data_IF_561485546544
#
_entry.id   IF_561485546544
#
_cell.length_a   1.000
_cell.length_b   1.000
_cell.length_c   1.000
_cell.angle_alpha   90.00
_cell.angle_beta   90.00
_cell.angle_gamma   90.00
#
_symmetry.space_group_name_H-M   'P 1'
#
loop_
_entity.id
_entity.type
_entity.pdbx_description
1 polymer ?
#
# COMPACT_ATOMS: atom_id res chain seq x y z
N UNK A 1 -10.05 59.76 62.05
CA UNK A 1 -9.95 58.59 60.50
C UNK A 1 -9.10 58.42 59.56
N UNK A 2 -8.54 57.28 59.49
CA UNK A 2 -7.29 56.71 59.11
C UNK A 2 -8.50 56.16 58.14
N UNK A 3 -8.24 56.62 56.97
CA UNK A 3 -8.66 55.90 55.58
C UNK A 3 -7.16 54.77 55.02
N UNK A 4 -7.20 53.50 54.69
CA UNK A 4 -6.38 52.67 54.32
C UNK A 4 -6.26 53.17 52.71
N UNK A 5 -5.36 52.96 52.28
CA UNK A 5 -5.45 52.50 50.62
C UNK A 5 -6.00 51.09 50.34
N UNK A 6 -6.62 51.15 49.29
CA UNK A 6 -7.24 49.74 48.62
C UNK A 6 -5.97 49.55 47.72
N UNK A 7 -5.01 48.76 47.83
CA UNK A 7 -4.43 48.01 46.71
C UNK A 7 -4.87 46.95 45.89
N UNK A 8 -5.26 47.22 44.53
CA UNK A 8 -5.40 46.63 43.68
C UNK A 8 -4.72 45.72 43.30
N UNK A 9 -4.63 44.46 43.71
CA UNK A 9 -3.37 43.39 42.85
C UNK A 9 -4.46 43.36 41.70
N UNK A 10 -4.01 43.73 40.47
CA UNK A 10 -4.17 43.04 39.02
C UNK A 10 -3.38 42.17 38.47
N UNK A 11 -3.57 40.71 38.88
CA UNK A 11 -3.15 39.53 38.39
C UNK A 11 -3.53 39.27 36.79
N UNK A 12 -2.16 39.65 36.13
CA UNK A 12 -2.12 39.56 34.68
C UNK A 12 -2.11 38.03 34.53
N UNK A 13 -2.96 37.44 34.13
CA UNK A 13 -3.37 35.98 33.29
C UNK A 13 -2.38 35.78 32.33
N UNK A 14 -1.11 36.13 32.13
CA UNK A 14 -0.10 35.97 30.75
C UNK A 14 -0.99 34.36 30.01
N UNK A 15 -1.88 34.41 29.53
CA UNK A 15 -1.88 33.14 28.34
C UNK A 15 -0.72 33.12 27.96
N UNK A 16 0.27 31.92 27.82
CA UNK A 16 1.10 31.96 27.20
C UNK A 16 0.50 31.00 25.76
N UNK A 17 0.25 31.90 25.04
CA UNK A 17 -0.43 31.02 23.25
C UNK A 17 0.59 30.11 22.67
N UNK A 18 0.71 29.03 23.53
CA UNK A 18 1.69 28.35 22.83
C UNK A 18 0.70 27.95 21.57
N UNK A 19 1.90 28.10 20.47
CA UNK A 19 0.93 27.86 19.40
C UNK A 19 0.47 26.08 19.16
N UNK A 20 -0.89 25.82 19.29
CA UNK A 20 -0.95 24.22 18.66
C UNK A 20 -0.63 23.81 17.77
N UNK A 21 0.55 23.52 17.50
CA UNK A 21 0.87 23.05 15.99
C UNK A 21 0.08 21.97 15.74
N UNK A 22 -0.90 22.02 14.89
CA UNK A 22 -1.53 21.59 14.39
C UNK A 22 -1.19 20.16 13.77
N UNK A 23 -1.47 18.63 14.65
CA UNK A 23 -1.20 17.46 13.90
C UNK A 23 -1.15 16.95 12.60
N UNK A 24 0.19 16.67 12.16
CA UNK A 24 0.28 16.66 10.64
C UNK A 24 -0.17 15.33 10.02
N UNK A 25 -1.01 15.35 9.09
CA UNK A 25 -1.37 14.22 8.50
C UNK A 25 -0.34 13.01 8.61
N UNK A 26 -0.40 11.51 9.46
CA UNK A 26 0.10 10.68 9.56
C UNK A 26 0.62 10.16 8.08
N UNK A 27 -0.24 9.85 7.31
CA UNK A 27 0.00 9.29 6.41
C UNK A 27 0.35 10.50 4.89
N UNK A 28 1.08 11.43 5.06
CA UNK A 28 1.78 12.23 4.55
C UNK A 28 2.95 12.38 4.93
N UNK A 29 3.70 11.76 5.51
CA UNK A 29 4.95 12.02 6.20
C UNK A 29 5.97 10.80 4.80
N UNK A 30 7.17 11.46 5.12
CA UNK A 30 8.07 10.46 3.82
C UNK A 30 8.04 8.53 4.78
N UNK A 31 7.64 8.36 2.79
CA UNK A 31 7.62 6.71 3.28
C UNK A 31 9.02 6.23 4.11
N UNK A 32 9.26 5.43 4.99
CA UNK A 32 10.19 4.84 5.88
C UNK A 32 10.45 3.49 5.51
N UNK A 33 9.04 3.05 4.87
CA UNK A 33 8.99 1.65 4.98
C UNK A 33 8.31 0.49 3.82
N UNK A 34 8.48 -0.10 3.33
CA UNK A 34 7.84 -0.47 1.84
C UNK A 34 7.48 -2.07 2.20
N UNK A 35 6.28 -2.49 2.68
CA UNK A 35 5.93 -3.59 2.57
C UNK A 35 4.90 -4.28 1.39
N UNK A 36 5.96 -4.79 0.59
CA UNK A 36 5.94 -5.96 -0.41
C UNK A 36 4.40 -7.13 -0.52
N UNK A 37 3.60 -7.04 -0.95
CA UNK A 37 2.68 -8.42 -0.63
C UNK A 37 2.58 -9.13 -2.13
N UNK A 38 3.55 -10.36 -2.23
CA UNK A 38 3.22 -11.48 -3.14
C UNK A 38 1.59 -12.04 -2.69
N UNK A 39 0.91 -11.80 -4.04
CA UNK A 39 -0.44 -12.24 -3.15
C UNK A 39 -0.58 -14.12 -3.46
N UNK A 40 -1.17 -14.85 -3.14
CA UNK A 40 -1.50 -16.40 -2.86
C UNK A 40 -0.56 -17.03 -2.71
N UNK A 41 -0.30 -18.01 -2.62
CA UNK A 41 0.81 -18.70 -1.95
C UNK A 41 0.36 -20.39 -1.21
N UNK A 42 1.49 -21.28 -1.51
CA UNK A 42 1.13 -22.72 -1.05
C UNK A 42 -0.39 -23.11 -1.78
N UNK A 43 -1.45 -23.57 -0.93
CA UNK A 43 -2.35 -24.09 -0.88
C UNK A 43 -3.31 -23.39 -1.64
N UNK A 44 -3.42 -21.47 -1.90
CA UNK A 44 -3.64 -20.88 -2.57
C UNK A 44 -2.95 -20.89 -3.94
N UNK A 45 -3.22 -21.18 -4.76
CA UNK A 45 -2.35 -21.03 -6.12
C UNK A 45 -2.57 -19.41 -6.91
N UNK A 46 -3.74 -19.15 -6.18
CA UNK A 46 -4.34 -17.92 -7.20
C UNK A 46 -5.01 -18.37 -8.68
N UNK A 47 -5.16 -17.62 -9.66
CA UNK A 47 -5.31 -17.57 -10.86
C UNK A 47 -3.94 -18.68 -11.60
N UNK A 48 -5.11 -19.75 -12.27
CA UNK A 48 -4.44 -20.90 -12.62
C UNK A 48 -4.48 -21.67 -14.45
N UNK A 49 -3.66 -21.20 -15.26
CA UNK A 49 -4.04 -21.86 -16.37
C UNK A 49 -3.13 -22.42 -17.24
N UNK A 50 -3.45 -23.29 -18.23
CA UNK A 50 -2.68 -23.80 -18.93
C UNK A 50 -2.92 -24.45 -20.55
N UNK A 51 -2.14 -23.50 -21.23
CA UNK A 51 -1.86 -23.72 -22.79
C UNK A 51 -0.77 -24.48 -23.29
N UNK A 52 -1.13 -24.05 -24.62
CA UNK A 52 -0.42 -25.58 -25.56
C UNK A 52 1.18 -25.54 -25.20
N UNK A 53 1.72 -24.20 -25.49
CA UNK A 53 3.10 -23.55 -25.07
C UNK A 53 4.02 -23.49 -23.93
N UNK A 54 2.74 -23.89 -22.65
CA UNK A 54 3.36 -23.75 -21.03
C UNK A 54 3.39 -25.29 -20.46
N UNK A 55 3.58 -26.42 -21.52
CA UNK A 55 4.63 -27.81 -20.70
C UNK A 55 3.62 -27.98 -19.52
N UNK A 56 2.54 -27.55 -18.81
CA UNK A 56 1.60 -27.52 -17.41
C UNK A 56 0.87 -26.38 -16.91
N UNK A 57 0.76 -26.35 -15.94
CA UNK A 57 -0.35 -25.62 -15.42
C UNK A 57 0.55 -24.33 -14.18
N UNK A 58 0.56 -23.13 -14.93
CA UNK A 58 0.78 -22.25 -14.53
C UNK A 58 0.04 -21.47 -13.31
N UNK A 59 0.59 -20.90 -12.11
CA UNK A 59 -0.01 -20.37 -11.37
C UNK A 59 0.10 -18.81 -11.28
N UNK A 60 -0.28 -18.12 -10.61
CA UNK A 60 -0.54 -16.71 -10.20
C UNK A 60 0.52 -16.50 -9.18
N UNK A 61 0.57 -17.46 -8.34
CA UNK A 61 1.55 -17.21 -6.82
C UNK A 61 2.95 -17.12 -7.49
N UNK A 62 3.06 -18.03 -8.47
CA UNK A 62 4.68 -18.33 -8.61
C UNK A 62 5.15 -17.12 -9.42
N UNK A 63 4.27 -16.73 -10.22
CA UNK A 63 4.34 -15.20 -11.11
C UNK A 63 4.77 -13.71 -10.18
N UNK A 64 3.65 -13.89 -9.79
CA UNK A 64 3.78 -12.64 -8.44
C UNK A 64 4.63 -12.72 -7.76
N UNK A 65 5.02 -13.85 -7.16
CA UNK A 65 6.35 -13.89 -6.01
C UNK A 65 7.68 -13.37 -7.00
N UNK A 66 7.65 -14.16 -8.21
CA UNK A 66 9.14 -13.46 -8.81
C UNK A 66 9.00 -12.13 -9.15
N UNK A 67 8.31 -11.39 -9.67
CA UNK A 67 7.74 -10.19 -10.15
C UNK A 67 8.42 -9.38 -8.38
N UNK A 68 7.88 -9.91 -7.32
CA UNK A 68 7.57 -9.06 -5.94
C UNK A 68 9.51 -9.41 -5.67
N UNK A 69 10.33 -10.22 -5.91
CA UNK A 69 11.54 -10.23 -5.92
C UNK A 69 12.19 -9.45 -6.29
N UNK A 70 11.67 -9.17 -7.49
CA UNK A 70 12.69 -8.24 -8.23
C UNK A 70 11.98 -7.04 -8.32
N UNK A 71 10.99 -6.30 -7.39
CA UNK A 71 11.30 -5.41 -6.94
C UNK A 71 11.62 -4.83 -5.86
N UNK A 72 11.89 -6.42 -4.88
CA UNK A 72 12.50 -5.95 -3.62
C UNK A 72 14.27 -5.66 -4.46
N UNK A 73 14.47 -6.54 -4.76
CA UNK A 73 16.02 -6.45 -5.22
C UNK A 73 16.48 -4.91 -6.24
N UNK A 74 15.18 -4.26 -6.88
CA UNK A 74 15.72 -3.04 -7.23
C UNK A 74 15.58 -2.05 -6.28
N UNK A 75 14.79 -1.73 -5.54
CA UNK A 75 14.59 -1.30 -4.45
C UNK A 75 15.74 -1.33 -3.35
N UNK A 76 16.26 -2.65 -2.99
CA UNK A 76 17.63 -2.69 -2.29
C UNK A 76 18.90 -1.61 -2.61
N UNK A 77 18.72 -1.89 -4.06
CA UNK A 77 19.83 -1.22 -4.49
C UNK A 77 19.56 0.28 -4.90
N UNK A 78 18.49 0.59 -5.23
CA UNK A 78 18.24 2.03 -5.38
C UNK A 78 18.02 2.73 -4.30
N UNK A 79 17.38 1.93 -3.23
CA UNK A 79 16.69 2.77 -2.35
C UNK A 79 17.32 2.31 -0.51
N UNK A 80 18.50 2.13 -0.80
CA UNK A 80 19.29 1.10 0.65
C UNK A 80 18.31 1.48 1.85
N UNK A 81 18.26 2.31 2.00
CA UNK A 81 17.87 3.37 3.44
C UNK A 81 16.65 3.20 3.38
N UNK A 82 15.13 2.59 2.48
CA UNK A 82 14.24 1.89 3.07
C UNK A 82 14.35 0.25 3.90
N UNK A 83 13.33 0.56 4.69
CA UNK A 83 13.16 -0.54 5.16
C UNK A 83 12.15 -1.29 4.05
N UNK A 84 12.56 -2.80 3.86
CA UNK A 84 11.79 -3.35 3.06
C UNK A 84 11.51 -5.03 3.66
N UNK A 85 10.21 -4.91 3.45
CA UNK A 85 9.35 -5.83 4.34
C UNK A 85 8.62 -6.49 2.92
N UNK A 86 8.53 -8.32 3.01
CA UNK A 86 7.73 -9.27 1.86
C UNK A 86 7.19 -9.92 3.10
N UNK A 87 6.12 -9.82 2.63
CA UNK A 87 4.97 -10.79 3.35
C UNK A 87 5.34 -12.44 3.17
N UNK A 88 5.70 -12.85 1.83
CA UNK A 88 6.19 -14.33 2.03
C UNK A 88 7.49 -13.86 0.75
N UNK A 89 8.44 -15.21 1.13
CA UNK A 89 9.92 -15.37 0.86
C UNK A 89 9.73 -16.20 -0.31
N UNK A 90 8.61 -17.33 -0.25
CA UNK A 90 8.99 -18.43 -0.74
C UNK A 90 7.34 -19.15 -0.96
N UNK A 91 6.83 -20.13 -1.41
CA UNK A 91 5.73 -20.62 -2.20
C UNK A 91 4.72 -20.92 -0.56
N UNK A 92 4.85 -20.11 0.23
CA UNK A 92 3.87 -19.82 1.13
C UNK A 92 2.67 -19.51 1.92
N UNK A 93 1.65 -19.99 2.26
CA UNK A 93 0.05 -19.50 2.40
C UNK A 93 0.18 -18.58 3.64
N UNK A 94 -0.05 -17.24 3.05
CA UNK A 94 -0.20 -16.31 4.37
C UNK A 94 -1.66 -16.01 3.97
N UNK A 95 -2.52 -16.20 5.43
CA UNK A 95 -4.29 -15.58 5.33
C UNK A 95 -4.18 -13.84 4.93
N UNK A 96 -5.15 -13.06 4.42
CA UNK A 96 -5.83 -12.22 3.93
C UNK A 96 -5.55 -11.27 5.82
N UNK A 97 -6.21 -11.53 6.41
CA UNK A 97 -5.44 -10.95 7.81
C UNK A 97 -4.52 -10.99 8.16
N UNK A 98 -3.05 -12.14 8.09
CA UNK A 98 -2.09 -12.46 8.19
C UNK A 98 -1.08 -11.01 7.55
N UNK A 99 -1.92 -11.00 6.37
CA UNK A 99 -0.72 -9.72 5.36
C UNK A 99 -1.58 -8.79 5.76
N UNK A 100 -2.45 -8.11 6.35
CA UNK A 100 -2.66 -6.86 6.84
C UNK A 100 -2.10 -6.94 8.25
N UNK A 101 -2.17 -7.53 8.94
CA UNK A 101 -1.59 -7.65 10.44
C UNK A 101 -0.02 -7.22 9.83
N UNK A 102 0.71 -8.18 8.88
CA UNK A 102 1.86 -7.75 9.15
C UNK A 102 1.89 -5.83 8.15
N UNK A 103 1.26 -5.26 8.11
CA UNK A 103 0.40 -3.83 7.35
C UNK A 103 0.48 -2.98 8.81
N UNK A 104 -0.08 -3.47 9.46
CA UNK A 104 -0.49 -2.46 10.90
C UNK A 104 0.36 -2.90 12.23
N UNK A 105 0.98 -3.92 12.40
CA UNK A 105 1.37 -3.94 13.36
C UNK A 105 3.53 -3.41 13.25
N UNK A 106 3.63 -2.98 11.93
CA UNK A 106 5.08 -3.00 11.70
C UNK A 106 5.25 -1.31 12.45
N UNK A 107 6.07 -1.50 13.16
CA UNK A 107 6.81 -0.31 13.69
C UNK A 107 6.77 1.03 12.93
N UNK A 108 6.61 2.26 13.37
CA UNK A 108 7.03 3.62 12.49
C UNK A 108 8.45 4.05 12.96
N UNK A 109 8.88 4.52 12.33
CA UNK A 109 10.07 5.66 13.01
C UNK A 109 9.24 6.86 13.36
N UNK A 110 9.27 7.61 13.39
CA UNK A 110 9.12 9.09 14.37
C UNK A 110 9.26 9.86 12.97
N UNK A 111 7.87 10.72 13.04
CA UNK A 111 7.73 11.25 11.26
C UNK A 111 7.89 10.52 10.15
N UNK A 112 7.35 9.41 9.50
CA UNK A 112 7.39 8.65 8.94
C UNK A 112 6.08 7.87 9.03
N UNK A 113 5.57 7.23 7.39
CA UNK A 113 4.91 6.08 6.79
C UNK A 113 5.30 5.05 6.42
N UNK A 114 4.54 3.97 6.10
CA UNK A 114 4.30 3.18 5.55
C UNK A 114 3.57 3.04 3.86
N UNK A 115 4.48 2.20 3.04
CA UNK A 115 3.44 2.20 1.59
C UNK A 115 3.00 0.31 1.70
N UNK A 116 1.94 0.27 1.49
CA UNK A 116 1.73 -1.22 1.31
C UNK A 116 1.31 -1.67 -0.23
N UNK A 117 1.97 -2.20 -0.66
CA UNK A 117 2.03 -2.47 -2.68
C UNK A 117 1.67 -4.39 -2.46
N UNK A 118 0.49 -4.59 -2.90
CA UNK A 118 -0.09 -5.85 -3.23
C UNK A 118 -0.09 -6.00 -4.54
N UNK A 119 0.56 -6.96 -5.01
CA UNK A 119 0.85 -7.61 -6.33
C UNK A 119 -0.11 -8.69 -6.84
N UNK A 120 -0.65 -8.61 -8.19
CA UNK A 120 -1.56 -9.52 -8.46
C UNK A 120 -1.67 -10.17 -10.08
N UNK A 121 -1.78 -10.79 -10.44
CA UNK A 121 -2.44 -11.27 -12.12
C UNK A 121 -4.27 -11.48 -12.19
N UNK A 122 -4.52 -10.74 -12.54
CA UNK A 122 -6.00 -10.96 -12.83
C UNK A 122 -6.52 -12.58 -13.57
N UNK A 123 -7.58 -12.88 -13.17
CA UNK A 123 -8.45 -13.98 -13.96
C UNK A 123 -9.64 -13.46 -14.39
N UNK A 124 -10.49 -13.80 -15.74
CA UNK A 124 -11.85 -13.85 -15.82
C UNK A 124 -12.25 -14.86 -16.77
N UNK A 125 -13.68 -15.22 -16.75
CA UNK A 125 -14.63 -15.99 -17.63
C UNK A 125 -14.22 -15.50 -18.88
N UNK A 126 -14.49 -14.32 -19.25
CA UNK A 126 -14.26 -14.32 -20.75
C UNK A 126 -12.56 -14.03 -20.96
N UNK A 127 -12.12 -14.70 -22.13
CA UNK A 127 -10.85 -14.83 -22.41
C UNK A 127 -10.38 -13.55 -23.16
N UNK A 128 -11.58 -12.66 -23.94
CA UNK A 128 -10.95 -11.22 -24.16
C UNK A 128 -10.42 -10.18 -23.05
N UNK A 129 -10.64 -10.96 -22.02
CA UNK A 129 -10.51 -9.51 -21.03
C UNK A 129 -8.94 -8.96 -21.03
N UNK A 130 -8.14 -8.11 -21.05
CA UNK A 130 -7.17 -7.52 -21.25
C UNK A 130 -6.88 -6.21 -20.61
N UNK A 131 -5.31 -6.32 -20.29
CA UNK A 131 -5.02 -5.02 -19.10
C UNK A 131 -4.86 -5.41 -17.65
N UNK A 132 -3.83 -4.48 -17.34
CA UNK A 132 -3.81 -3.72 -16.18
C UNK A 132 -4.76 -2.96 -15.50
N UNK A 133 -4.99 -3.08 -13.92
CA UNK A 133 -5.70 -2.49 -13.20
C UNK A 133 -5.02 -2.04 -11.57
N UNK A 134 -5.46 -0.93 -11.31
CA UNK A 134 -4.82 -0.40 -10.00
C UNK A 134 -6.45 -0.02 -8.76
N UNK A 135 -6.12 -1.09 -7.88
CA UNK A 135 -7.28 -1.03 -6.67
C UNK A 135 -6.80 -0.60 -5.63
N UNK A 136 -8.19 0.54 -5.42
CA UNK A 136 -7.87 0.84 -3.86
C UNK A 136 -9.24 0.53 -2.93
N UNK A 137 -8.68 0.82 -1.60
CA UNK A 137 -10.19 0.28 -0.92
C UNK A 137 -11.47 1.23 -1.07
N UNK A 138 -12.10 0.64 -1.11
CA UNK A 138 -13.89 1.38 -0.90
C UNK A 138 -13.74 2.76 -0.44
N UNK A 139 -13.64 3.79 -0.21
CA UNK A 139 -14.39 5.13 0.37
C UNK A 139 -15.26 4.68 1.73
N UNK A 140 -16.16 4.20 1.81
CA UNK A 140 -17.14 3.82 2.67
C UNK A 140 -16.99 2.94 3.56
N UNK A 141 -15.85 2.24 3.57
CA UNK A 141 -15.05 1.10 4.18
C UNK A 141 -14.27 1.72 5.72
N UNK A 142 -14.60 1.90 6.53
CA UNK A 142 -13.74 2.65 7.58
C UNK A 142 -13.09 1.47 8.25
N UNK A 143 -11.66 2.00 8.63
CA UNK A 143 -10.52 1.15 9.33
C UNK A 143 -10.67 2.08 10.43
N UNK A 144 -10.28 0.63 11.84
CA UNK A 144 -10.25 1.21 13.14
C UNK A 144 -8.44 1.47 13.18
N UNK A 145 -8.14 2.46 13.21
CA UNK A 145 -6.69 2.78 13.51
C UNK A 145 -5.70 2.51 15.11
N UNK A 146 -6.73 2.32 15.94
CA UNK A 146 -6.56 2.38 17.86
C UNK A 146 -6.81 1.21 18.37
N UNK A 147 -5.82 -0.23 18.65
CA UNK A 147 -6.69 -0.84 19.09
C UNK A 147 -5.29 -1.67 19.66
N UNK A 148 -5.67 -2.60 20.31
CA UNK A 148 -4.84 -3.32 21.09
C UNK A 148 -3.86 -4.04 20.54
N UNK A 149 -3.92 -4.18 19.09
CA UNK A 149 -2.59 -4.42 18.10
C UNK A 149 -1.87 -3.37 17.36
N UNK A 150 -2.25 -2.00 17.78
CA UNK A 150 -1.73 -1.12 17.50
C UNK A 150 -0.20 -0.55 18.00
N UNK A 151 1.00 -0.62 17.40
CA UNK A 151 2.16 -0.20 18.46
C UNK A 151 2.26 0.81 19.07
N UNK A 152 2.94 0.56 19.92
CA UNK A 152 3.13 1.57 21.03
C UNK A 152 3.46 3.56 20.19
N UNK A 153 4.42 3.07 19.32
CA UNK A 153 5.06 3.95 18.64
C UNK A 153 3.98 4.43 17.69
N UNK A 154 3.34 3.42 17.05
CA UNK A 154 2.17 4.56 16.45
C UNK A 154 0.91 4.80 16.91
N UNK A 155 0.62 4.81 18.36
CA UNK A 155 -0.29 5.95 18.70
C UNK A 155 0.08 7.23 18.71
N UNK A 156 0.68 7.56 19.24
CA UNK A 156 0.88 9.49 18.91
C UNK A 156 0.34 10.00 17.72
N UNK A 157 1.09 9.14 16.62
CA UNK A 157 0.74 9.50 15.06
C UNK A 157 -0.76 9.66 15.05
N UNK A 158 -1.74 9.20 15.43
CA UNK A 158 -2.96 8.31 15.42
C UNK A 158 -3.96 9.31 16.42
N UNK A 159 -3.47 9.26 17.72
CA UNK A 159 -4.40 9.64 18.55
C UNK A 159 -4.51 11.33 18.43
N UNK A 160 -4.11 12.49 18.15
CA UNK A 160 -4.43 13.49 17.60
C UNK A 160 -6.19 13.56 16.99
N UNK A 161 -6.17 12.40 16.23
CA UNK A 161 -7.40 12.63 15.14
C UNK A 161 -8.53 11.72 15.53
N UNK A 162 -9.75 12.10 15.05
CA UNK A 162 -11.04 11.05 14.72
C UNK A 162 -10.49 10.01 14.02
N UNK A 163 -11.44 9.03 14.15
CA UNK A 163 -11.29 7.47 13.34
C UNK A 163 -12.08 8.31 11.87
N UNK A 164 -12.86 9.15 11.76
CA UNK A 164 -13.53 9.53 10.71
C UNK A 164 -12.25 10.54 9.95
N UNK A 165 -11.40 11.53 10.29
CA UNK A 165 -10.18 12.50 9.96
C UNK A 165 -9.02 11.47 9.48
N UNK A 166 -9.32 10.46 10.02
CA UNK A 166 -8.12 9.62 9.80
C UNK A 166 -8.33 8.72 8.09
N UNK A 167 -9.64 8.20 8.50
CA UNK A 167 -10.21 7.37 7.20
C UNK A 167 -10.14 8.35 6.36
N UNK A 168 -10.49 9.78 5.86
CA UNK A 168 -10.24 10.53 4.83
C UNK A 168 -9.31 10.97 4.62
N UNK A 169 -7.94 11.02 5.85
CA UNK A 169 -6.65 11.17 4.89
C UNK A 169 -6.17 9.93 4.68
N UNK A 170 -6.76 8.59 4.82
CA UNK A 170 -6.35 7.51 4.41
C UNK A 170 -6.81 7.62 3.01
N UNK A 171 -7.39 7.80 2.83
CA UNK A 171 -8.83 7.93 1.80
C UNK A 171 -7.92 8.02 0.26
N UNK A 172 -7.45 9.41 0.69
CA UNK A 172 -6.92 10.56 0.11
C UNK A 172 -5.16 10.06 -0.38
N UNK A 173 -4.85 9.64 0.57
CA UNK A 173 -2.97 9.05 0.11
C UNK A 173 -3.29 7.92 -0.37
N UNK A 174 -4.51 7.19 -0.42
CA UNK A 174 -4.64 5.87 -0.94
C UNK A 174 -4.75 6.31 -2.92
N UNK A 175 -5.69 7.53 -3.22
CA UNK A 175 -5.71 8.05 -4.51
C UNK A 175 -4.82 8.42 -5.25
N UNK A 176 -3.51 9.12 -4.24
CA UNK A 176 -2.62 9.64 -4.72
C UNK A 176 -1.69 8.48 -5.11
N UNK A 177 -1.33 7.30 -4.27
CA UNK A 177 -0.47 6.50 -4.53
C UNK A 177 -1.25 5.51 -5.55
N UNK A 178 -1.82 5.33 -5.99
CA UNK A 178 -2.98 4.39 -7.20
C UNK A 178 -2.34 5.57 -8.07
N UNK A 179 -2.74 6.74 -8.09
CA UNK A 179 -2.34 7.54 -9.47
C UNK A 179 -0.75 7.30 -9.89
N UNK A 180 0.02 7.54 -8.71
CA UNK A 180 1.41 7.21 -9.50
C UNK A 180 1.89 5.88 -9.88
N UNK A 181 0.65 4.80 -9.26
CA UNK A 181 1.37 3.16 -9.47
C UNK A 181 0.44 3.24 -11.31
N UNK A 182 -0.22 3.92 -11.54
CA UNK A 182 -1.65 3.86 -12.60
C UNK A 182 -0.55 4.64 -13.88
N UNK A 183 0.27 5.71 -13.57
CA UNK A 183 1.09 6.91 -14.75
C UNK A 183 2.35 5.39 -14.79
N UNK A 184 3.00 5.27 -13.95
CA UNK A 184 4.17 4.26 -13.80
C UNK A 184 3.87 3.17 -14.89
N UNK A 185 2.98 2.54 -14.89
CA UNK A 185 2.40 0.96 -15.57
C UNK A 185 2.25 1.77 -16.71
N UNK A 186 1.04 2.76 -16.74
CA UNK A 186 0.82 3.30 -18.32
C UNK A 186 2.43 3.70 -19.05
N UNK A 187 3.50 4.52 -18.35
CA UNK A 187 4.73 4.36 -18.99
C UNK A 187 5.25 3.24 -19.60
N UNK A 188 5.30 2.43 -18.94
CA UNK A 188 6.54 1.08 -18.95
C UNK A 188 5.27 -0.10 -19.98
N UNK A 189 4.65 0.01 -19.63
CA UNK A 189 3.62 -1.44 -20.31
C UNK A 189 2.69 -0.81 -21.72
N UNK A 190 3.67 -0.03 -22.31
CA UNK A 190 2.82 0.61 -23.51
C UNK A 190 1.95 0.03 -24.34
N UNK A 191 1.93 -1.22 -24.90
CA UNK A 191 0.87 -2.36 -25.43
C UNK A 191 -0.27 -3.25 -24.53
N UNK A 192 0.32 -2.87 -23.16
CA UNK A 192 -0.72 -3.10 -22.32
C UNK A 192 -2.31 -2.04 -22.08
N UNK A 193 -3.28 -2.91 -22.38
CA UNK A 193 -4.50 -1.67 -21.73
C UNK A 193 -4.59 -1.16 -20.16
N UNK A 194 -4.68 0.21 -20.35
CA UNK A 194 -4.89 0.47 -18.56
C UNK A 194 -5.87 0.51 -18.57
N UNK A 195 -6.75 0.15 -17.60
CA UNK A 195 -7.54 -0.32 -17.31
C UNK A 195 -8.70 0.65 -16.22
N UNK A 196 -7.16 1.54 -15.29
CA UNK A 196 -7.59 2.81 -14.62
C UNK A 196 -7.32 2.38 -13.16
N UNK A 197 -7.63 3.26 -12.76
CA UNK A 197 -7.93 3.09 -10.70
C UNK A 197 -9.24 2.69 -10.42
N UNK A 198 -10.06 1.59 -9.53
CA UNK A 198 -11.38 1.35 -9.33
C UNK A 198 -10.85 1.14 -8.15
N UNK A 199 -11.98 1.43 -6.97
CA UNK A 199 -12.50 1.09 -6.03
C UNK A 199 -12.86 -0.33 -5.35
N UNK A 200 -12.43 -1.19 -4.63
CA UNK A 200 -12.75 -2.42 -4.76
C UNK A 200 -13.12 -3.28 -2.98
N UNK A 201 -13.60 -3.87 -2.55
CA UNK A 201 -14.00 -4.10 -1.22
C UNK A 201 -13.44 -5.83 -1.30
N UNK A 202 -11.80 -5.31 -0.81
CA UNK A 202 -10.52 -6.13 -0.41
C UNK A 202 -10.20 -6.07 0.64
N UNK A 203 -10.15 -7.04 1.44
CA UNK A 203 -10.07 -7.36 2.97
C UNK A 203 -8.34 -6.77 2.80
N UNK A 204 -7.55 -7.27 2.17
CA UNK A 204 -6.02 -6.46 2.51
C UNK A 204 -5.85 -5.55 2.50
N UNK A 205 -6.24 -4.96 2.03
CA UNK A 205 -7.23 -3.18 1.17
C UNK A 205 -7.51 -2.39 2.52
N UNK A 206 -8.35 -2.81 2.82
CA UNK A 206 -9.81 -2.61 3.90
C UNK A 206 -8.66 -2.86 5.39
N UNK A 207 -8.14 -3.79 5.98
CA UNK A 207 -7.65 -3.68 6.83
C UNK A 207 -6.27 -3.55 7.37
N UNK A 208 -5.63 -3.37 6.20
CA UNK A 208 -4.12 -2.34 6.14
C UNK A 208 -3.51 -1.31 6.90
N UNK A 209 -4.74 -0.41 7.27
CA UNK A 209 -4.73 0.48 8.26
C UNK A 209 -2.95 1.41 7.57
N UNK A 210 -3.05 1.85 6.30
CA UNK A 210 -1.53 2.09 5.95
C UNK A 210 -2.00 2.45 4.15
N UNK A 211 -1.14 3.62 3.64
CA UNK A 211 -1.26 3.52 2.79
C UNK A 211 -1.15 2.12 1.61
N UNK A 212 -1.96 1.91 0.54
CA UNK A 212 -2.38 0.92 -0.22
C UNK A 212 -2.79 0.82 -1.14
N UNK A 213 -2.47 0.03 -1.81
CA UNK A 213 -2.81 -0.58 -3.53
C UNK A 213 -2.37 -1.72 -3.64
N UNK A 214 -3.49 -2.50 -4.66
CA UNK A 214 -3.24 -3.44 -5.20
C UNK A 214 -3.45 -3.33 -6.32
N UNK A 215 -2.52 -4.48 -7.25
CA UNK A 215 -1.95 -4.24 -8.81
C UNK A 215 -2.55 -5.44 -9.12
N UNK A 216 -3.63 -5.42 -10.28
CA UNK A 216 -3.48 -6.68 -11.16
C UNK A 216 -2.81 -6.18 -12.44
N UNK A 217 -1.92 -6.94 -13.04
CA UNK A 217 -0.90 -5.98 -14.32
C UNK A 217 -1.31 -7.70 -15.11
N UNK A 218 -2.43 -7.77 -15.22
CA UNK A 218 -2.45 -8.23 -16.55
C UNK A 218 -3.75 -9.66 -16.40
N UNK A 219 -4.10 -10.52 -17.45
CA UNK A 219 -5.16 -11.85 -16.90
C UNK A 219 -4.64 -12.76 -17.71
N UNK A 220 -4.39 -13.58 -16.52
CA UNK A 220 -3.21 -14.80 -16.83
C UNK A 220 -4.73 -15.63 -17.88
N UNK A 221 -5.99 -15.72 -17.46
CA UNK A 221 -6.66 -16.10 -18.79
C UNK A 221 -7.18 -15.83 -20.07
N UNK A 222 -6.75 -14.83 -20.40
CA UNK A 222 -5.91 -14.59 -21.98
C UNK A 222 -4.64 -14.80 -22.03
N UNK A 223 -4.66 -15.38 -23.57
CA UNK A 223 -3.82 -16.40 -23.91
C UNK A 223 -2.88 -15.52 -24.16
N UNK A 224 -2.90 -14.11 -25.19
CA UNK A 224 -2.09 -13.44 -25.38
C UNK A 224 -1.03 -12.40 -24.28
N UNK A 225 -1.78 -12.52 -23.32
CA UNK A 225 -1.00 -11.38 -21.96
C UNK A 225 -0.16 -12.52 -21.36
N UNK A 226 -0.94 -13.95 -21.02
CA UNK A 226 -0.16 -15.05 -20.68
C UNK A 226 1.43 -15.39 -21.30
N UNK A 227 1.40 -15.32 -22.23
CA UNK A 227 2.47 -15.05 -23.02
C UNK A 227 3.47 -14.17 -22.62
N UNK A 228 3.33 -13.17 -22.99
CA UNK A 228 3.98 -11.71 -21.95
C UNK A 228 3.89 -12.14 -20.44
N UNK A 229 3.66 -12.70 -19.36
CA UNK A 229 3.15 -12.45 -18.03
C UNK A 229 4.13 -13.89 -18.03
N UNK A 230 4.52 -14.60 -18.60
CA UNK A 230 5.59 -15.90 -18.44
C UNK A 230 6.88 -15.60 -19.07
N UNK A 231 7.11 -14.45 -19.78
CA UNK A 231 8.52 -13.67 -19.94
C UNK A 231 9.05 -13.28 -19.23
N UNK A 232 10.18 -13.41 -18.76
CA UNK A 232 11.30 -12.76 -17.32
C UNK A 232 11.42 -11.64 -17.89
N UNK A 233 11.61 -11.45 -19.19
CA UNK A 233 11.55 -9.81 -19.71
C UNK A 233 10.23 -8.98 -19.55
N UNK A 234 8.93 -9.38 -19.54
CA UNK A 234 7.86 -8.64 -19.32
C UNK A 234 7.87 -8.27 -17.61
N UNK A 235 8.36 -9.35 -16.93
CA UNK A 235 8.09 -9.41 -15.58
C UNK A 235 9.38 -8.32 -14.72
N UNK A 236 10.56 -8.25 -15.61
CA UNK A 236 11.30 -7.41 -14.96
C UNK A 236 11.51 -6.04 -15.66
N UNK A 237 10.18 -6.03 -16.90
CA UNK A 237 10.03 -4.36 -17.28
C UNK A 237 8.68 -4.04 -16.21
N UNK A 238 7.81 -5.18 -15.74
CA UNK A 238 6.30 -4.16 -14.95
C UNK A 238 7.16 -4.10 -12.96
N UNK A 239 7.87 -5.17 -12.87
CA UNK A 239 9.21 -4.82 -11.83
C UNK A 239 9.34 -3.69 -11.76
N UNK A 240 10.41 -3.10 -12.81
CA UNK A 240 10.63 -1.63 -13.23
C UNK A 240 10.04 -0.79 -12.73
N UNK A 241 8.50 -0.82 -13.78
CA UNK A 241 7.32 -0.18 -13.16
C UNK A 241 6.87 0.23 -11.58
N UNK A 242 7.08 -1.17 -11.05
CA UNK A 242 6.34 -1.12 -9.85
C UNK A 242 7.99 0.18 -8.73
N UNK A 243 8.66 -0.49 -8.58
CA UNK A 243 9.83 0.40 -8.26
C UNK A 243 10.05 1.64 -8.51
N UNK A 244 9.57 2.29 -9.50
CA UNK A 244 9.81 3.55 -9.99
C UNK A 244 8.59 4.33 -9.37
N UNK A 245 7.47 3.76 -9.34
CA UNK A 245 6.09 4.08 -8.30
C UNK A 245 6.47 4.39 -7.07
N UNK A 246 7.12 3.22 -6.27
CA UNK A 246 7.61 3.27 -4.99
C UNK A 246 8.25 4.44 -4.48
N UNK A 247 9.52 4.52 -5.69
CA UNK A 247 10.27 5.74 -5.40
C UNK A 247 9.61 7.21 -5.78
N UNK A 248 8.83 7.30 -6.46
CA UNK A 248 8.23 8.49 -6.75
C UNK A 248 6.93 8.67 -5.15
N UNK A 249 6.95 7.34 -4.35
CA UNK A 249 5.89 7.34 -3.16
C UNK A 249 7.02 8.02 -2.02
N UNK A 250 7.97 7.78 -1.72
CA UNK A 250 9.02 7.74 -0.66
C UNK A 250 9.83 9.01 -0.35
#
# INVERSE_FOLDING_TARGET
MNRRPLTLFLVLLVLALFPVSAASDPFSYPVSTVILDAGHGGKDPGASASFSFTGGTVNESDLVLDITKRVFALLAVEKPSLNLVMTRLDDTYISLAERSKIAYTTPLAPQSSILFVSIHINSAQSREATGFEVLTKRQEKRVTFLDEHTPITNIPLFAPFTALTLNRMLNQRNLVVAKTFEEALSQQMLTSRNRGIKERDLYVLNASRVPSVLLELGFLSNEDEARNILSPAWRQQVANAIAKAIIKCV
#
